data_IF_706331633155
#
_entry.id   IF_706331633155
#
_cell.length_a   1.000
_cell.length_b   1.000
_cell.length_c   1.000
_cell.angle_alpha   90.00
_cell.angle_beta   90.00
_cell.angle_gamma   90.00
#
_symmetry.space_group_name_H-M   'P 1'
#
loop_
_entity.id
_entity.type
_entity.pdbx_description
1 polymer ?
#
# COMPACT_ATOMS: atom_id res chain seq x y z
N UNK A 1 -21.86 -18.17 61.87
CA UNK A 1 -21.36 -16.58 61.61
C UNK A 1 -20.56 -16.91 59.93
N UNK A 2 -21.17 -15.57 59.31
CA UNK A 2 -21.22 -14.98 58.37
C UNK A 2 -20.26 -14.90 57.95
N UNK A 3 -19.36 -15.42 56.39
CA UNK A 3 -17.78 -14.69 55.62
C UNK A 3 -18.66 -13.77 54.63
N UNK A 4 -18.27 -12.10 55.07
CA UNK A 4 -18.89 -10.75 54.29
C UNK A 4 -18.22 -10.73 52.86
N UNK A 5 -18.51 -11.59 52.19
CA UNK A 5 -18.61 -11.14 50.55
C UNK A 5 -18.20 -9.46 50.28
N UNK A 6 -16.83 -9.04 50.32
CA UNK A 6 -16.90 -7.78 49.90
C UNK A 6 -16.63 -7.43 48.43
N UNK A 7 -17.95 -7.36 47.65
CA UNK A 7 -18.73 -6.48 46.41
C UNK A 7 -17.60 -5.78 46.35
N UNK A 8 -16.45 -5.41 45.13
CA UNK A 8 -16.00 -5.09 44.33
C UNK A 8 -17.02 -3.86 43.54
N UNK A 9 -17.03 -2.49 44.34
CA UNK A 9 -18.23 -1.53 43.50
C UNK A 9 -17.67 -0.90 42.27
N UNK A 10 -17.56 -1.46 41.52
CA UNK A 10 -17.17 -0.71 39.94
C UNK A 10 -17.21 0.38 39.70
N UNK A 11 -16.84 1.35 40.00
CA UNK A 11 -16.74 2.81 39.18
C UNK A 11 -17.19 2.47 37.64
N UNK A 12 -18.18 3.64 37.36
CA UNK A 12 -18.58 3.76 35.89
C UNK A 12 -17.57 4.73 35.40
N UNK A 13 -16.73 3.83 34.18
CA UNK A 13 -15.86 3.94 33.61
C UNK A 13 -16.34 5.12 32.83
N UNK A 14 -16.48 6.12 32.96
CA UNK A 14 -16.65 7.79 31.85
C UNK A 14 -16.16 6.62 30.08
N UNK A 15 -17.31 7.22 29.33
CA UNK A 15 -17.19 6.31 28.33
C UNK A 15 -15.73 6.70 27.29
N UNK A 16 -15.25 5.79 26.78
CA UNK A 16 -13.85 5.97 26.49
C UNK A 16 -13.92 7.00 25.10
N UNK A 17 -13.30 7.98 25.30
CA UNK A 17 -13.00 9.11 23.99
C UNK A 17 -12.73 8.62 22.69
N UNK A 18 -11.75 7.57 23.40
CA UNK A 18 -11.11 6.78 21.67
C UNK A 18 -11.41 5.25 21.98
N UNK A 19 -12.08 4.36 21.33
CA UNK A 19 -12.31 3.15 20.92
C UNK A 19 -10.86 2.56 20.09
N UNK A 20 -9.94 1.77 20.62
CA UNK A 20 -9.16 1.45 18.84
C UNK A 20 -9.55 -0.64 19.03
N UNK A 21 -9.62 -0.99 17.92
CA UNK A 21 -9.30 -2.62 17.54
C UNK A 21 -8.59 -2.75 16.95
N UNK A 22 -7.52 -3.32 17.57
CA UNK A 22 -6.59 -4.31 16.87
C UNK A 22 -6.81 -5.54 16.38
N UNK A 23 -6.96 -5.73 14.69
CA UNK A 23 -6.96 -6.96 14.45
C UNK A 23 -5.90 -7.84 14.17
N UNK A 24 -5.32 -8.81 14.69
CA UNK A 24 -4.80 -9.95 15.06
C UNK A 24 -4.56 -11.41 13.48
N UNK A 25 -4.57 -10.86 12.44
CA UNK A 25 -5.00 -11.98 11.38
C UNK A 25 -3.11 -12.29 11.28
N UNK A 26 -2.15 -12.14 11.62
CA UNK A 26 -0.73 -12.10 11.39
C UNK A 26 0.17 -11.65 10.71
N UNK A 27 0.09 -11.65 9.03
CA UNK A 27 0.98 -10.74 8.72
C UNK A 27 0.07 -9.73 7.94
N UNK A 28 -0.30 -8.10 7.67
CA UNK A 28 -1.06 -7.31 7.33
C UNK A 28 -1.69 -6.77 8.59
N UNK A 29 -2.22 -5.95 8.18
CA UNK A 29 -2.95 -5.07 9.15
C UNK A 29 -4.49 -4.58 8.78
N UNK A 30 -5.50 -4.39 9.89
CA UNK A 30 -7.02 -3.90 10.18
C UNK A 30 -6.93 -3.60 11.48
N UNK A 31 -7.50 -2.09 11.02
CA UNK A 31 -7.75 -1.50 12.37
C UNK A 31 -8.74 -0.65 12.78
N UNK A 32 -10.04 -1.14 13.45
CA UNK A 32 -10.90 -0.73 13.69
C UNK A 32 -11.04 0.51 14.94
N UNK A 33 -11.28 2.23 14.35
CA UNK A 33 -11.30 2.76 15.47
C UNK A 33 -12.97 3.46 15.57
N UNK A 34 -13.43 4.47 17.02
CA UNK A 34 -14.62 4.74 16.92
C UNK A 34 -13.91 5.96 17.74
N UNK A 35 -14.21 7.08 17.55
CA UNK A 35 -14.08 8.27 18.00
C UNK A 35 -15.54 9.03 18.46
N UNK A 36 -16.04 9.50 19.94
CA UNK A 36 -17.32 10.03 20.60
C UNK A 36 -17.31 11.34 19.83
N UNK A 37 -17.87 12.01 18.97
CA UNK A 37 -18.20 13.42 18.72
C UNK A 37 -19.28 14.04 19.90
N UNK A 38 -18.40 15.43 19.41
CA UNK A 38 -19.26 16.25 20.90
C UNK A 38 -20.66 16.16 21.25
N UNK A 39 -21.58 15.87 19.88
CA UNK A 39 -22.87 15.37 20.09
C UNK A 39 -23.14 14.27 19.68
N UNK A 40 -22.54 13.25 20.52
CA UNK A 40 -22.73 12.44 21.20
C UNK A 40 -22.86 11.16 20.10
N UNK A 41 -22.88 11.11 18.94
CA UNK A 41 -22.55 10.49 17.47
C UNK A 41 -21.57 9.81 17.46
N UNK A 42 -21.02 8.79 17.28
CA UNK A 42 -20.11 7.99 16.58
C UNK A 42 -19.32 8.01 15.48
N UNK A 43 -17.93 8.79 15.17
CA UNK A 43 -17.15 8.78 14.18
C UNK A 43 -16.36 7.16 14.42
N UNK A 44 -16.84 6.22 13.17
CA UNK A 44 -16.20 5.39 12.48
C UNK A 44 -15.06 5.27 11.48
N UNK A 45 -13.28 4.84 11.51
CA UNK A 45 -12.42 4.67 10.99
C UNK A 45 -12.19 3.57 10.78
N UNK A 46 -11.78 2.82 9.80
CA UNK A 46 -11.38 1.65 9.44
C UNK A 46 -9.83 1.99 8.47
N UNK A 47 -8.75 1.58 9.19
CA UNK A 47 -7.85 1.38 8.41
C UNK A 47 -6.85 0.57 8.26
N UNK A 48 -6.87 0.56 6.90
CA UNK A 48 -6.62 -1.20 5.80
C UNK A 48 -7.60 -2.09 6.19
N UNK A 49 -7.43 -3.37 5.60
CA UNK A 49 -8.28 -4.38 5.91
C UNK A 49 -7.55 -5.37 4.24
N UNK A 50 -6.39 -6.01 4.88
CA UNK A 50 -6.11 -7.21 4.50
C UNK A 50 -4.98 -7.71 5.11
N UNK A 51 -4.38 -9.24 4.06
CA UNK A 51 -4.07 -10.27 4.92
C UNK A 51 -2.98 -10.92 4.03
N UNK A 52 -1.44 -10.92 4.75
CA UNK A 52 -1.03 -11.71 3.28
C UNK A 52 -1.09 -13.36 2.92
N UNK A 53 -1.03 -13.28 1.83
CA UNK A 53 -1.14 -14.62 1.19
C UNK A 53 -0.76 -15.98 1.85
N UNK A 54 0.36 -15.60 2.25
CA UNK A 54 0.98 -16.50 3.23
C UNK A 54 0.33 -16.90 4.67
N UNK A 55 0.00 -16.74 4.83
CA UNK A 55 -1.40 -16.88 6.17
C UNK A 55 -2.25 -17.87 6.17
N UNK A 56 -2.01 -18.61 6.64
CA UNK A 56 -2.90 -19.91 6.42
C UNK A 56 -4.52 -20.02 7.25
N UNK A 57 -5.65 -19.65 5.83
CA UNK A 57 -6.77 -19.62 6.98
C UNK A 57 -7.06 -18.20 6.55
N UNK A 58 -6.30 -17.30 6.29
CA UNK A 58 -5.91 -15.84 5.78
C UNK A 58 -7.82 -15.21 5.31
N UNK A 59 -8.88 -15.80 3.82
CA UNK A 59 -10.17 -15.38 3.71
C UNK A 59 -10.49 -15.78 4.81
N UNK A 60 -10.98 -16.67 5.69
CA UNK A 60 -11.94 -16.92 6.60
C UNK A 60 -11.38 -16.24 7.73
N UNK A 61 -9.91 -15.70 7.91
CA UNK A 61 -10.00 -14.68 9.03
C UNK A 61 -10.10 -13.55 8.64
N UNK A 62 -10.88 -12.75 7.06
CA UNK A 62 -10.66 -11.52 6.63
C UNK A 62 -12.24 -11.52 6.61
N UNK A 63 -13.04 -12.49 6.51
CA UNK A 63 -14.52 -12.43 6.67
C UNK A 63 -14.66 -12.53 8.12
N UNK A 64 -14.33 -13.19 9.35
CA UNK A 64 -14.57 -12.90 10.54
C UNK A 64 -14.37 -11.59 11.07
N UNK A 65 -13.14 -10.65 10.66
CA UNK A 65 -12.62 -9.29 10.80
C UNK A 65 -13.95 -8.55 10.22
N UNK A 66 -14.09 -8.79 9.05
CA UNK A 66 -15.41 -8.05 8.69
C UNK A 66 -16.66 -8.09 9.67
N UNK A 67 -16.94 -9.27 9.49
CA UNK A 67 -18.36 -9.67 10.44
C UNK A 67 -18.08 -8.94 11.98
N UNK A 68 -17.00 -8.76 12.14
CA UNK A 68 -17.05 -8.22 14.10
C UNK A 68 -16.88 -6.64 13.66
N UNK A 69 -16.69 -6.09 12.39
CA UNK A 69 -16.70 -4.77 12.20
C UNK A 69 -18.37 -4.87 11.68
N UNK A 70 -18.92 -5.09 10.82
CA UNK A 70 -20.49 -4.89 11.00
C UNK A 70 -21.76 -5.42 12.06
N UNK A 71 -20.72 -6.09 12.88
CA UNK A 71 -21.63 -6.30 14.38
C UNK A 71 -21.12 -5.11 14.88
N UNK A 72 -20.54 -4.35 14.88
CA UNK A 72 -20.16 -3.19 15.56
C UNK A 72 -20.73 -1.38 15.21
N UNK A 73 -20.53 -2.00 13.74
CA UNK A 73 -21.48 -0.60 12.82
C UNK A 73 -21.72 -1.07 11.61
N UNK A 74 -23.03 -0.13 10.97
CA UNK A 74 -23.10 -0.81 9.42
C UNK A 74 -22.36 0.61 8.91
N UNK A 75 -22.04 1.64 9.39
CA UNK A 75 -21.21 3.04 8.55
C UNK A 75 -19.47 3.00 9.26
N UNK A 76 -19.03 2.96 8.40
CA UNK A 76 -17.68 4.07 8.33
C UNK A 76 -18.00 5.28 7.47
N UNK A 77 -17.47 6.41 8.40
CA UNK A 77 -16.95 7.74 7.99
C UNK A 77 -15.88 8.10 7.50
N UNK A 78 -14.86 7.29 7.81
CA UNK A 78 -13.58 7.28 6.96
C UNK A 78 -13.14 5.57 6.65
N UNK A 79 -12.80 5.10 5.40
CA UNK A 79 -11.43 3.96 4.73
C UNK A 79 -9.94 4.82 4.81
N UNK A 80 -9.43 4.61 5.28
CA UNK A 80 -7.67 4.66 5.07
C UNK A 80 -7.19 3.24 4.63
N UNK A 81 -6.79 3.43 3.19
CA UNK A 81 -5.75 2.69 2.90
C UNK A 81 -3.95 3.20 3.13
N UNK A 82 -3.45 2.54 3.81
CA UNK A 82 -2.31 2.86 3.92
C UNK A 82 -1.38 3.14 2.82
N UNK A 83 -1.32 1.97 2.09
CA UNK A 83 -0.22 1.95 1.24
C UNK A 83 -0.53 0.87 0.09
N UNK A 84 -0.47 0.50 -1.18
CA UNK A 84 -0.63 -0.39 -2.30
C UNK A 84 0.00 -1.81 -1.75
N UNK A 85 0.01 -2.56 -0.63
CA UNK A 85 0.71 -4.18 -0.44
C UNK A 85 -0.73 -4.44 -0.43
N UNK A 86 -0.88 -5.89 -0.66
CA UNK A 86 -1.92 -6.99 -0.51
C UNK A 86 -2.43 -7.41 0.74
N UNK A 87 -1.55 -7.01 1.96
CA UNK A 87 -1.97 -7.89 3.00
C UNK A 87 -2.60 -6.33 3.76
N UNK A 88 -2.24 -5.30 3.18
CA UNK A 88 -3.41 -3.81 3.71
C UNK A 88 -4.95 -3.95 3.19
N UNK A 89 -4.83 -4.09 1.63
CA UNK A 89 -6.04 -4.06 0.87
C UNK A 89 -6.36 -5.52 0.35
N UNK A 90 -6.32 -6.56 0.44
CA UNK A 90 -6.46 -7.82 0.20
C UNK A 90 -8.31 -7.82 0.68
N UNK A 91 -8.86 -7.37 1.67
CA UNK A 91 -9.62 -7.86 2.17
C UNK A 91 -10.88 -7.01 1.91
N UNK A 92 -10.18 -5.84 1.06
CA UNK A 92 -11.90 -5.27 0.10
C UNK A 92 -11.69 -5.56 -0.77
N UNK A 93 -11.04 -6.22 -1.42
CA UNK A 93 -11.80 -7.59 -2.51
C UNK A 93 -12.25 -8.32 -2.39
N UNK A 94 -11.40 -9.52 -1.52
CA UNK A 94 -12.37 -10.80 -0.70
C UNK A 94 -13.23 -11.09 -0.09
N UNK A 95 -13.38 -10.04 0.59
CA UNK A 95 -14.31 -9.94 1.49
C UNK A 95 -16.17 -8.57 0.73
N UNK A 96 -15.06 -8.10 -0.36
CA UNK A 96 -16.03 -7.00 -1.06
C UNK A 96 -17.77 -7.16 -0.69
N UNK A 97 -18.55 -8.37 -0.81
CA UNK A 97 -19.98 -9.09 -0.49
C UNK A 97 -20.47 -8.88 0.97
N UNK A 98 -19.35 -8.49 2.20
CA UNK A 98 -19.57 -8.47 3.35
C UNK A 98 -19.96 -6.96 3.68
N UNK A 99 -18.49 -6.44 2.95
CA UNK A 99 -18.51 -4.62 3.11
C UNK A 99 -20.00 -3.98 2.16
N UNK A 100 -20.56 -4.44 1.23
CA UNK A 100 -21.56 -4.28 1.12
C UNK A 100 -22.95 -3.54 1.55
N UNK A 101 -22.60 -4.58 3.08
CA UNK A 101 -23.66 -4.06 4.05
C UNK A 101 -22.97 -2.39 4.75
N UNK A 102 -21.83 -2.19 4.48
CA UNK A 102 -21.77 -0.98 5.00
C UNK A 102 -21.16 0.21 4.45
N UNK A 103 -21.70 1.60 4.85
CA UNK A 103 -22.30 2.58 4.02
C UNK A 103 -20.46 2.98 4.61
N UNK A 104 -19.82 3.57 3.69
CA UNK A 104 -18.78 4.20 3.47
C UNK A 104 -18.79 5.35 2.85
N UNK A 105 -18.42 6.67 4.10
CA UNK A 105 -18.69 8.08 3.21
C UNK A 105 -17.33 8.32 2.66
N UNK A 106 -16.11 8.54 3.40
CA UNK A 106 -15.10 8.39 2.91
C UNK A 106 -13.85 7.52 2.59
N UNK A 107 -13.39 7.73 1.33
CA UNK A 107 -11.92 6.97 1.27
C UNK A 107 -10.54 7.62 1.33
N UNK A 108 -9.98 7.15 1.68
CA UNK A 108 -8.69 7.90 2.11
C UNK A 108 -7.42 7.16 1.69
N UNK A 109 -6.43 7.54 0.55
CA UNK A 109 -5.61 7.07 0.27
C UNK A 109 -4.28 7.86 -0.31
N UNK A 110 -2.95 7.35 -0.48
CA UNK A 110 -1.90 8.48 -1.05
C UNK A 110 -2.16 8.85 -2.77
N UNK A 111 -1.18 10.32 -2.31
CA UNK A 111 -1.34 11.10 -3.73
C UNK A 111 -1.12 10.44 -5.28
N UNK A 112 -0.30 9.03 -5.12
CA UNK A 112 -0.22 8.89 -6.06
C UNK A 112 -0.69 7.83 -6.30
N UNK A 113 -2.01 7.74 -5.87
CA UNK A 113 -3.02 6.72 -6.30
C UNK A 113 -4.40 7.59 -7.31
N UNK A 114 -3.69 9.05 -7.20
CA UNK A 114 -4.97 10.15 -7.85
C UNK A 114 -4.43 10.38 -8.90
N UNK A 115 -5.74 9.57 -10.19
CA UNK A 115 -5.54 9.91 -11.20
C UNK A 115 -5.63 11.38 -12.27
N UNK A 116 -5.84 11.96 -11.24
CA UNK A 116 -5.75 13.55 -11.84
C UNK A 116 -4.44 13.72 -11.54
N UNK A 117 -3.61 13.60 -10.70
CA UNK A 117 -2.09 14.33 -10.48
C UNK A 117 -1.29 13.70 -11.50
N UNK A 118 -0.68 14.62 -12.20
CA UNK A 118 0.28 14.45 -12.98
C UNK A 118 1.47 13.63 -12.49
N UNK A 119 2.22 13.89 -11.30
CA UNK A 119 3.07 13.74 -10.76
C UNK A 119 2.91 11.59 -10.15
N UNK A 120 1.48 11.74 -10.68
CA UNK A 120 1.08 10.33 -10.10
C UNK A 120 1.37 9.32 -11.34
N UNK A 121 0.64 10.17 -12.47
CA UNK A 121 0.52 9.43 -13.73
C UNK A 121 1.83 9.32 -14.02
N UNK A 122 2.86 9.86 -13.74
CA UNK A 122 4.38 9.84 -14.44
C UNK A 122 4.74 8.59 -13.63
N UNK A 123 4.79 8.37 -12.46
CA UNK A 123 4.80 7.33 -11.51
C UNK A 123 4.28 6.02 -11.68
N UNK A 124 3.09 5.75 -12.36
CA UNK A 124 2.39 5.18 -13.30
C UNK A 124 2.71 4.45 -14.00
N UNK A 125 3.50 5.38 -15.33
CA UNK A 125 3.97 4.99 -16.25
C UNK A 125 5.15 4.76 -16.89
N UNK A 126 6.10 5.49 -15.83
CA UNK A 126 7.10 4.47 -15.50
C UNK A 126 7.09 3.15 -14.54
N UNK A 127 6.34 3.24 -13.90
CA UNK A 127 5.85 1.48 -13.49
C UNK A 127 6.13 0.42 -14.40
N UNK A 128 5.24 1.04 -15.42
CA UNK A 128 4.32 0.27 -16.81
C UNK A 128 5.33 -0.11 -17.63
N UNK A 129 6.39 0.79 -18.02
CA UNK A 129 7.20 1.12 -18.92
C UNK A 129 8.54 -0.23 -17.99
N UNK A 130 8.89 -0.34 -16.97
CA UNK A 130 9.82 -1.01 -16.13
C UNK A 130 8.80 -2.52 -15.69
N UNK A 131 8.03 -2.45 -16.12
CA UNK A 131 7.25 -3.90 -15.92
C UNK A 131 7.17 -4.41 -17.12
N UNK A 132 7.09 -4.07 -18.27
CA UNK A 132 6.93 -4.09 -19.53
C UNK A 132 8.55 -4.69 -20.48
N UNK A 133 9.82 -3.98 -19.76
CA UNK A 133 11.16 -4.19 -19.58
C UNK A 133 11.02 -5.56 -19.11
N UNK A 134 11.30 -5.91 -17.75
CA UNK A 134 10.99 -6.87 -17.18
C UNK A 134 10.50 -8.41 -17.48
N UNK A 135 9.55 -8.25 -17.82
CA UNK A 135 8.59 -9.02 -19.05
C UNK A 135 9.33 -9.70 -20.18
N UNK A 136 10.32 -8.70 -20.97
CA UNK A 136 10.96 -8.12 -22.01
C UNK A 136 11.87 -9.31 -21.97
N UNK A 137 12.73 -9.39 -20.36
CA UNK A 137 13.80 -9.72 -19.97
C UNK A 137 13.46 -11.78 -19.86
N UNK A 138 12.30 -11.68 -18.69
CA UNK A 138 12.09 -12.81 -18.48
C UNK A 138 11.45 -13.66 -19.80
N UNK A 139 10.81 -13.34 -20.59
CA UNK A 139 10.48 -13.75 -22.04
C UNK A 139 12.03 -14.23 -22.69
N UNK A 140 12.79 -13.37 -22.83
CA UNK A 140 14.48 -13.91 -23.22
C UNK A 140 14.86 -14.58 -22.49
N UNK A 141 15.11 -14.70 -20.59
CA UNK A 141 15.93 -15.48 -20.14
C UNK A 141 15.30 -17.01 -20.05
N UNK A 142 13.68 -17.20 -20.13
CA UNK A 142 13.00 -18.62 -20.34
C UNK A 142 13.10 -19.17 -21.37
N UNK A 143 13.63 -18.59 -22.33
CA UNK A 143 14.02 -18.57 -23.93
C UNK A 143 15.48 -19.57 -24.24
N UNK A 144 16.66 -18.49 -23.46
CA UNK A 144 17.80 -18.79 -23.15
C UNK A 144 18.32 -20.09 -21.78
N UNK A 145 18.51 -21.45 -22.42
CA UNK A 145 19.21 -22.20 -21.63
C UNK A 145 20.37 -22.85 -21.00
N UNK A 146 20.48 -21.76 -20.39
CA UNK A 146 21.98 -21.59 -19.68
C UNK A 146 21.94 -21.35 -18.39
N UNK A 147 23.06 -22.36 -17.23
CA UNK A 147 22.90 -22.94 -15.87
C UNK A 147 23.97 -21.28 -15.46
N UNK A 148 24.40 -20.34 -16.30
CA UNK A 148 25.17 -19.12 -16.04
C UNK A 148 24.12 -17.68 -15.54
N UNK A 149 22.94 -18.01 -16.54
CA UNK A 149 21.94 -16.96 -16.16
C UNK A 149 20.79 -17.73 -14.89
N UNK A 150 20.79 -18.47 -14.67
CA UNK A 150 19.63 -19.06 -13.70
C UNK A 150 19.39 -17.99 -12.29
N UNK A 151 20.49 -17.64 -11.82
CA UNK A 151 20.44 -16.53 -10.62
C UNK A 151 19.65 -15.18 -11.18
N UNK A 152 19.90 -14.79 -12.58
CA UNK A 152 19.57 -13.46 -12.99
C UNK A 152 18.23 -14.01 -13.48
N UNK A 153 17.55 -15.03 -14.09
CA UNK A 153 16.21 -15.45 -14.23
C UNK A 153 15.00 -15.67 -12.99
N UNK A 154 16.04 -15.92 -11.96
CA UNK A 154 15.41 -16.14 -10.75
C UNK A 154 15.22 -14.56 -9.79
N UNK A 155 16.13 -13.36 -10.00
CA UNK A 155 16.01 -12.15 -9.52
C UNK A 155 14.94 -11.74 -10.46
N UNK A 156 14.77 -11.46 -11.71
CA UNK A 156 14.08 -10.87 -12.50
C UNK A 156 12.39 -11.52 -12.18
N UNK A 157 12.11 -13.14 -12.10
CA UNK A 157 11.36 -13.14 -11.61
C UNK A 157 10.74 -12.99 -10.32
N UNK A 158 11.92 -12.68 -8.93
CA UNK A 158 11.15 -12.72 -7.80
C UNK A 158 11.12 -10.88 -8.16
N UNK A 159 11.67 -9.99 -8.71
CA UNK A 159 11.05 -8.79 -8.94
C UNK A 159 10.14 -8.15 -9.46
N UNK A 160 9.86 -9.22 -10.68
CA UNK A 160 8.25 -9.35 -11.49
C UNK A 160 7.46 -9.87 -10.54
N UNK A 161 7.03 -11.04 -9.59
CA UNK A 161 6.14 -11.57 -8.44
C UNK A 161 6.16 -10.73 -7.20
N UNK A 162 7.17 -9.93 -6.75
CA UNK A 162 7.22 -8.72 -5.78
C UNK A 162 6.12 -7.76 -5.84
N UNK A 163 7.01 -6.60 -6.76
CA UNK A 163 6.77 -5.50 -7.55
C UNK A 163 5.73 -5.03 -8.44
N UNK A 164 5.93 -6.33 -9.58
CA UNK A 164 4.82 -5.72 -10.43
C UNK A 164 3.99 -6.49 -11.45
N UNK A 165 3.81 -7.71 -10.95
CA UNK A 165 3.42 -9.29 -11.70
C UNK A 165 2.10 -9.39 -11.20
N UNK A 166 1.32 -10.25 -11.48
CA UNK A 166 -0.14 -10.63 -11.30
C UNK A 166 -0.36 -10.21 -9.85
N UNK A 167 0.55 -9.97 -8.94
CA UNK A 167 -0.06 -9.54 -7.68
C UNK A 167 0.09 -7.86 -7.45
N UNK A 168 0.83 -7.27 -8.84
CA UNK A 168 0.61 -5.38 -8.59
C UNK A 168 -1.05 -5.79 -9.40
N UNK A 169 -1.50 -6.39 -10.10
CA UNK A 169 -2.90 -6.29 -10.85
C UNK A 169 -4.02 -6.61 -9.99
N UNK A 170 -3.54 -7.59 -9.11
CA UNK A 170 -4.89 -7.84 -7.98
C UNK A 170 -4.48 -6.80 -6.66
N UNK A 171 -3.42 -6.07 -6.51
CA UNK A 171 -3.19 -5.32 -5.40
C UNK A 171 -4.37 -3.67 -5.89
N UNK A 172 -3.81 -3.30 -7.50
CA UNK A 172 -4.88 -2.74 -8.11
C UNK A 172 -6.13 -2.68 -7.80
N UNK A 173 -6.67 -4.10 -8.02
CA UNK A 173 -7.90 -4.33 -8.31
C UNK A 173 -8.80 -4.04 -6.37
N UNK A 174 -8.11 -4.97 -5.40
CA UNK A 174 -7.81 -4.50 -4.12
C UNK A 174 -7.99 -2.70 -3.81
N UNK A 175 -7.37 -1.57 -4.38
CA UNK A 175 -7.54 -0.34 -4.38
C UNK A 175 -8.52 -0.48 -5.13
N UNK A 176 -8.77 -0.06 -6.13
CA UNK A 176 -10.00 0.16 -7.08
C UNK A 176 -11.41 -0.47 -6.36
N UNK A 177 -11.21 -1.38 -5.69
CA UNK A 177 -12.46 -1.56 -4.80
C UNK A 177 -12.41 -0.94 -3.41
N UNK A 178 -11.71 -0.62 -2.78
CA UNK A 178 -11.47 0.42 -2.05
C UNK A 178 -12.20 1.88 -2.34
N UNK A 179 -11.74 2.21 -3.28
CA UNK A 179 -11.83 3.67 -4.00
C UNK A 179 -13.38 3.66 -3.91
N UNK A 180 -13.70 2.48 -4.95
CA UNK A 180 -15.54 2.26 -5.37
C UNK A 180 -16.20 2.00 -3.71
N UNK A 181 -15.84 1.96 -3.14
CA UNK A 181 -16.62 1.99 -1.34
C UNK A 181 -17.07 3.39 -0.93
N UNK A 182 -16.43 4.72 -1.69
CA UNK A 182 -16.59 5.51 -1.15
C UNK A 182 -17.74 6.58 -1.76
N UNK A 183 -18.94 6.59 -1.05
CA UNK A 183 -20.43 7.19 -1.14
C UNK A 183 -20.17 8.90 -1.36
N UNK A 184 -19.58 8.95 -1.28
CA UNK A 184 -19.39 11.10 -0.85
C UNK A 184 -17.93 11.52 -1.10
N UNK A 185 -17.17 10.67 -1.05
CA UNK A 185 -15.94 11.62 -1.21
C UNK A 185 -14.67 10.46 -1.49
N UNK A 186 -13.80 10.02 -2.35
CA UNK A 186 -12.38 9.89 -2.16
C UNK A 186 -11.36 10.79 -1.70
N UNK A 187 -10.14 10.68 -1.08
CA UNK A 187 -9.14 11.93 -0.77
C UNK A 187 -8.15 11.66 -0.94
N UNK A 188 -7.23 11.69 -2.01
CA UNK A 188 -6.19 11.82 -2.40
C UNK A 188 -4.71 12.24 -1.49
N UNK A 189 -4.07 12.15 -0.77
CA UNK A 189 -3.48 12.90 0.77
C UNK A 189 -1.98 12.96 0.00
N UNK A 190 -1.49 14.10 0.32
CA UNK A 190 -0.49 13.86 0.45
C UNK A 190 0.72 14.45 1.69
N UNK A 191 2.06 14.52 1.99
CA UNK A 191 2.05 14.91 3.46
C UNK A 191 1.91 16.73 3.41
N UNK A 192 1.68 17.13 4.72
CA UNK A 192 1.75 18.46 4.61
C UNK A 192 1.85 18.29 6.22
N UNK A 193 2.25 20.18 6.29
CA UNK A 193 2.97 20.41 7.55
C UNK A 193 1.57 20.76 8.41
N UNK A 194 0.58 20.87 8.08
CA UNK A 194 -0.62 20.71 9.23
C UNK A 194 -1.70 19.30 9.24
N UNK A 195 -1.95 19.16 10.77
CA UNK A 195 -2.30 18.02 10.39
C UNK A 195 -4.32 18.55 9.53
N UNK A 196 -4.48 17.12 9.33
CA UNK A 196 -5.97 16.94 8.97
C UNK A 196 -6.77 16.88 10.31
N UNK A 197 -8.04 18.22 10.35
CA UNK A 197 -9.06 18.12 11.30
C UNK A 197 -10.19 17.31 11.28
N UNK A 198 -11.05 16.83 11.92
CA UNK A 198 -12.04 15.99 11.43
C UNK A 198 -13.36 16.87 11.94
N UNK A 199 -14.32 17.21 11.53
CA UNK A 199 -15.16 17.88 12.27
C UNK A 199 -15.98 17.21 13.40
N UNK A 200 -16.18 18.37 14.42
CA UNK A 200 -17.09 17.16 15.20
C UNK A 200 -15.51 16.32 16.45
N UNK A 201 -14.44 16.62 15.75
CA UNK A 201 -13.67 15.81 16.96
C UNK A 201 -12.11 16.82 16.66
N UNK A 202 -12.46 17.86 17.42
CA UNK A 202 -11.53 19.03 17.74
C UNK A 202 -10.26 18.59 18.17
N UNK A 203 -10.05 17.32 18.91
CA UNK A 203 -8.82 16.97 19.81
C UNK A 203 -8.30 15.81 18.89
N UNK A 204 -8.68 15.57 17.81
CA UNK A 204 -7.85 14.22 16.65
C UNK A 204 -7.53 15.16 15.90
N UNK A 205 -6.06 14.70 15.28
CA UNK A 205 -5.28 15.00 14.82
C UNK A 205 -4.63 14.14 13.43
N UNK A 206 -5.08 14.35 12.08
CA UNK A 206 -4.33 13.16 11.21
C UNK A 206 -3.29 13.96 10.56
N UNK A 207 -2.28 13.11 10.84
CA UNK A 207 -0.64 13.50 9.90
C UNK A 207 -0.85 12.42 8.98
N UNK A 208 -0.39 12.91 7.49
CA UNK A 208 -0.12 12.45 6.56
C UNK A 208 1.21 11.89 6.32
N UNK A 209 2.03 11.17 6.37
CA UNK A 209 3.61 10.81 6.33
C UNK A 209 4.25 10.65 5.17
N UNK A 210 3.43 10.05 4.16
CA UNK A 210 4.12 9.86 2.75
C UNK A 210 2.52 9.37 2.10
N UNK A 211 3.44 8.95 0.62
CA UNK A 211 4.52 9.02 0.16
C UNK A 211 5.10 10.37 -0.13
N UNK A 212 6.42 11.20 -0.07
CA UNK A 212 7.01 12.32 -0.36
C UNK A 212 6.41 12.70 -1.32
N UNK A 213 6.60 14.28 -1.94
CA UNK A 213 6.28 14.89 -3.45
C UNK A 213 7.35 14.90 -3.86
N UNK A 214 8.80 15.17 -3.39
CA UNK A 214 9.94 15.34 -3.98
C UNK A 214 9.95 14.38 -4.38
N UNK A 215 10.60 14.46 -5.95
CA UNK A 215 11.39 13.30 -6.67
C UNK A 215 12.26 13.04 -6.23
N UNK A 216 13.21 13.71 -5.41
CA UNK A 216 14.72 13.41 -5.28
C UNK A 216 14.11 12.09 -4.26
N UNK A 217 13.41 11.87 -3.10
CA UNK A 217 12.69 10.96 -1.75
C UNK A 217 12.44 10.01 -2.88
N UNK A 218 11.64 10.28 -3.39
CA UNK A 218 11.12 9.30 -4.78
C UNK A 218 12.08 8.21 -5.26
N UNK A 219 13.16 8.90 -6.03
CA UNK A 219 14.25 8.36 -6.84
C UNK A 219 15.38 7.63 -6.62
N UNK A 220 15.38 8.39 -4.67
CA UNK A 220 17.04 8.00 -4.62
C UNK A 220 16.34 6.72 -3.97
N UNK A 221 17.54 5.84 -4.67
CA UNK A 221 18.66 4.75 -4.36
C UNK A 221 18.59 5.20 -2.75
N UNK A 222 18.54 3.91 -2.36
CA UNK A 222 18.49 3.08 -1.12
C UNK A 222 19.30 3.65 -0.29
N UNK A 223 18.77 4.52 0.55
CA UNK A 223 19.88 4.31 2.56
C UNK A 223 19.71 2.91 3.13
N UNK A 224 20.56 2.25 3.29
CA UNK A 224 20.30 0.81 3.87
C UNK A 224 19.45 0.66 5.38
N UNK A 225 18.82 1.51 6.14
CA UNK A 225 18.42 1.67 6.92
C UNK A 225 17.02 1.62 6.91
N UNK A 226 16.36 2.29 5.81
CA UNK A 226 15.11 2.80 5.61
C UNK A 226 14.33 2.24 4.07
N UNK A 227 13.68 1.31 4.28
CA UNK A 227 12.69 0.42 3.46
C UNK A 227 12.09 1.24 2.18
N UNK A 228 11.85 1.45 1.19
CA UNK A 228 11.32 1.78 0.12
C UNK A 228 11.66 1.19 -1.18
N UNK A 229 11.21 -0.31 -1.39
CA UNK A 229 11.70 -1.07 -2.55
C UNK A 229 11.62 -0.63 -3.69
N UNK A 230 11.05 0.59 -3.97
CA UNK A 230 10.38 0.70 -5.61
C UNK A 230 11.92 1.37 -6.52
N UNK A 231 12.69 1.88 -5.31
CA UNK A 231 14.09 2.58 -6.19
C UNK A 231 15.13 1.45 -6.65
N UNK A 232 15.30 0.27 -6.41
CA UNK A 232 16.34 -0.85 -6.68
C UNK A 232 15.57 -1.49 -7.69
N UNK A 233 14.10 -2.01 -7.76
CA UNK A 233 13.44 -2.25 -9.19
C UNK A 233 13.47 -1.36 -10.03
N UNK A 234 13.33 0.15 -10.11
CA UNK A 234 13.68 1.12 -11.00
C UNK A 234 14.62 1.26 -12.08
N UNK A 235 16.22 1.08 -11.06
CA UNK A 235 17.11 1.20 -11.24
C UNK A 235 17.77 -0.20 -11.92
N UNK A 236 17.01 -1.15 -11.37
CA UNK A 236 17.96 -2.68 -12.23
C UNK A 236 16.66 -2.82 -13.26
N UNK A 237 15.41 -2.11 -13.45
CA UNK A 237 14.60 -2.24 -15.00
C UNK A 237 15.59 -1.17 -15.48
N UNK A 238 16.12 -0.13 -15.40
CA UNK A 238 16.46 0.96 -16.37
C UNK A 238 17.91 0.28 -17.12
N UNK A 239 18.74 -0.59 -16.11
CA UNK A 239 19.87 -0.93 -16.45
C UNK A 239 19.71 -2.05 -16.98
N UNK A 240 18.52 -3.44 -16.88
CA UNK A 240 18.07 -3.89 -17.68
C UNK A 240 17.44 -3.76 -19.65
N UNK A 241 16.78 -2.53 -19.34
CA UNK A 241 15.96 -2.00 -20.90
C UNK A 241 17.32 -1.42 -21.56
N UNK A 242 18.56 -0.58 -21.12
CA UNK A 242 19.87 -0.38 -21.42
C UNK A 242 20.79 -1.33 -21.73
N UNK A 243 20.77 -2.23 -21.15
CA UNK A 243 21.54 -3.47 -21.51
C UNK A 243 20.24 -4.39 -22.87
N UNK A 244 19.63 -4.67 -22.82
CA UNK A 244 18.59 -5.12 -24.34
C UNK A 244 18.18 -4.06 -24.94
N UNK A 245 18.60 -2.88 -25.19
CA UNK A 245 18.57 -1.48 -26.10
C UNK A 245 19.91 -1.69 -26.98
N UNK A 246 20.99 -2.71 -26.05
CA UNK A 246 22.21 -2.46 -26.80
C UNK A 246 22.58 -3.86 -27.35
N UNK A 247 22.39 -4.68 -27.46
CA UNK A 247 21.77 -6.07 -28.19
C UNK A 247 21.22 -6.00 -29.53
N UNK A 248 20.13 -4.89 -29.07
CA UNK A 248 19.45 -4.51 -30.85
C UNK A 248 20.31 -3.87 -31.83
N UNK A 249 21.42 -2.98 -31.19
CA UNK A 249 22.63 -2.24 -32.53
C UNK A 249 23.78 -2.93 -33.15
N UNK A 250 23.33 -4.45 -32.99
CA UNK A 250 24.61 -5.17 -33.07
C UNK A 250 24.77 -5.14 -35.05
N UNK A 251 25.17 -4.28 -35.69
CA UNK A 251 26.29 -4.55 -36.56
C UNK A 251 27.53 -3.62 -36.14
N UNK A 252 28.38 -4.46 -36.01
CA UNK A 252 30.00 -4.38 -35.84
C UNK A 252 30.14 -3.00 -36.62
N UNK A 253 30.92 -1.68 -36.14
CA UNK A 253 32.40 -0.99 -36.69
C UNK A 253 33.02 -0.76 -35.42
N UNK A 254 34.05 -1.41 -35.27
CA UNK A 254 34.82 -0.30 -34.72
C UNK A 254 35.73 0.85 -35.57
N UNK A 255 36.92 1.68 -35.56
CA UNK A 255 37.16 2.09 -34.10
C UNK A 255 37.32 3.57 -34.00
N UNK A 256 37.43 4.30 -32.44
CA UNK A 256 38.18 4.76 -32.30
C UNK A 256 38.18 5.20 -30.36
N UNK A 257 39.40 5.16 -30.41
CA UNK A 257 39.61 5.96 -29.20
C UNK A 257 39.81 7.13 -28.72
N UNK A 258 39.18 7.66 -28.22
CA UNK A 258 39.56 9.13 -27.50
C UNK A 258 38.61 9.50 -26.12
N UNK A 259 39.81 8.83 -25.53
CA UNK A 259 39.65 9.95 -23.89
C UNK A 259 39.14 11.43 -23.96
N UNK A 260 38.53 12.20 -23.38
CA UNK A 260 39.59 13.06 -22.47
C UNK A 260 39.58 13.25 -21.42
N UNK A 261 39.93 13.17 -20.65
CA UNK A 261 40.16 13.68 -18.97
C UNK A 261 39.80 15.39 -18.78
N UNK A 262 39.15 15.40 -17.48
CA UNK A 262 39.37 16.44 -16.56
C UNK A 262 38.62 17.59 -16.94
N UNK A 263 37.56 18.14 -15.64
CA UNK A 263 37.86 18.80 -14.50
C UNK A 263 36.42 20.23 -14.18
N UNK A 264 36.26 19.95 -13.11
CA UNK A 264 35.95 21.09 -12.51
C UNK A 264 34.92 22.38 -13.13
N UNK A 265 33.37 22.42 -13.00
CA UNK A 265 33.09 23.24 -11.50
C UNK A 265 31.01 22.89 -12.23
#
# INVERSE_FOLDING_TARGET
>A
MATRKTAKRASPKAPAQATVRFYCQGIGDSHLLRFQKADGKDFWMLIDCGIHTSVKGGPRTVDAIVADISSATDRLDVVVGTHEHWDHLSGFWTAREAFKNIKVDEVWVGWTENPEDAQAQELDKFKGKALAALQGAQDKLSKTDSKHLAAVRDGVNGLLGFHFGLEGQKVRACRDALVGMASKKVRYLAPSKRPLTIPGLPNLRVYVMGPPRDEGYISIRERKSEMYGLGQALARAESLMAAMQSEDGGRRTHPHLLNPTWVLS
#
